data_IF_469899218729
#
_entry.id   IF_469899218729
#
_cell.length_a   1.000
_cell.length_b   1.000
_cell.length_c   1.000
_cell.angle_alpha   90.00
_cell.angle_beta   90.00
_cell.angle_gamma   90.00
#
_symmetry.space_group_name_H-M   'P 1'
#
loop_
_entity.id
_entity.type
_entity.pdbx_description
1 polymer ?
#
# COMPACT_ATOMS: atom_id res chain seq x y z
N UNK A 1 8.01 42.94 11.23
CA UNK A 1 7.51 41.77 9.99
C UNK A 1 8.16 41.08 9.85
N UNK A 2 7.56 39.64 10.37
CA UNK A 2 7.96 38.36 9.58
C UNK A 2 7.60 38.19 7.99
N UNK A 3 8.51 38.45 7.50
CA UNK A 3 8.47 37.73 6.05
C UNK A 3 8.32 35.83 6.35
N UNK A 4 7.29 35.08 6.36
CA UNK A 4 8.02 33.77 5.92
C UNK A 4 7.60 33.48 4.73
N UNK A 5 8.52 33.24 3.95
CA UNK A 5 9.13 32.35 2.74
C UNK A 5 7.94 31.65 2.20
N UNK A 6 7.57 32.18 1.03
CA UNK A 6 6.16 31.44 -0.10
C UNK A 6 6.61 30.07 -0.25
N UNK A 7 5.55 29.28 0.61
CA UNK A 7 6.66 27.88 0.28
C UNK A 7 5.85 27.62 -1.04
N UNK A 8 6.59 26.78 -2.03
CA UNK A 8 6.41 26.15 -3.43
C UNK A 8 4.86 25.45 -3.47
N UNK A 9 4.23 26.33 -3.86
CA UNK A 9 2.19 25.81 -4.00
C UNK A 9 2.73 23.65 -4.52
N UNK A 10 3.85 23.17 -5.11
CA UNK A 10 3.78 21.56 -4.83
C UNK A 10 4.53 21.19 -3.70
N UNK A 11 5.18 21.88 -2.67
CA UNK A 11 5.77 21.23 -1.52
C UNK A 11 4.76 21.33 -0.71
N UNK A 12 3.55 22.53 -0.76
CA UNK A 12 2.40 22.76 0.15
C UNK A 12 1.66 21.23 -0.27
N UNK A 13 1.25 20.91 -1.38
CA UNK A 13 0.93 19.87 -2.01
C UNK A 13 1.15 18.29 -1.19
N UNK A 14 2.52 18.00 -1.44
CA UNK A 14 3.07 17.02 -0.54
C UNK A 14 3.39 16.84 0.72
N UNK A 15 3.06 18.26 1.36
CA UNK A 15 2.72 18.28 2.90
C UNK A 15 1.65 17.77 3.43
N UNK A 16 0.55 18.23 2.44
CA UNK A 16 -0.99 17.85 2.94
C UNK A 16 -0.74 16.27 2.29
N UNK A 17 -0.55 15.75 1.45
CA UNK A 17 -0.75 14.24 0.94
C UNK A 17 0.21 13.41 2.06
N UNK A 18 1.30 13.85 2.73
CA UNK A 18 1.90 13.80 4.24
C UNK A 18 1.29 13.31 4.93
N UNK A 19 0.28 14.15 5.43
CA UNK A 19 -1.10 14.05 6.49
C UNK A 19 -1.97 13.16 6.28
N UNK A 20 -2.47 13.06 4.83
CA UNK A 20 -3.97 13.12 4.45
C UNK A 20 -3.46 11.15 4.86
N UNK A 21 -2.50 10.86 3.79
CA UNK A 21 -2.65 9.31 3.61
C UNK A 21 -2.47 8.36 5.49
N UNK A 22 -1.63 8.87 6.21
CA UNK A 22 -1.96 8.12 7.58
C UNK A 22 -3.28 8.27 8.06
N UNK A 23 -4.42 9.30 7.77
CA UNK A 23 -5.34 9.88 8.07
C UNK A 23 -6.28 8.81 7.33
N UNK A 24 -6.14 8.53 6.39
CA UNK A 24 -7.33 8.01 5.85
C UNK A 24 -7.10 6.91 6.52
N UNK A 25 -5.86 5.76 6.26
CA UNK A 25 -5.74 4.04 6.36
C UNK A 25 -6.14 4.10 8.02
N UNK A 26 -5.75 5.31 8.77
CA UNK A 26 -6.43 5.08 10.47
C UNK A 26 -8.11 4.97 10.22
N UNK A 27 -8.63 5.64 9.83
CA UNK A 27 -10.27 6.00 9.30
C UNK A 27 -10.38 4.30 8.62
N UNK A 28 -9.98 4.22 7.78
CA UNK A 28 -10.24 2.71 7.71
C UNK A 28 -10.25 1.55 8.36
N UNK A 29 -9.26 1.85 8.52
CA UNK A 29 -8.73 0.24 9.67
C UNK A 29 -9.62 0.58 10.85
N UNK A 30 -10.30 1.59 11.28
CA UNK A 30 -10.88 1.84 12.42
C UNK A 30 -12.61 1.14 12.10
N UNK A 31 -12.96 1.95 10.57
CA UNK A 31 -14.10 1.22 10.31
C UNK A 31 -14.54 0.36 9.71
N UNK A 32 -13.62 -1.00 9.18
CA UNK A 32 -12.96 -2.22 9.11
C UNK A 32 -13.79 -3.07 10.47
N UNK A 33 -12.44 -2.30 11.93
CA UNK A 33 -12.88 -3.19 12.93
C UNK A 33 -14.55 -2.85 13.45
N UNK A 34 -14.78 -1.79 13.48
CA UNK A 34 -15.83 -1.71 13.87
C UNK A 34 -17.08 -2.15 13.75
N UNK A 35 -17.64 -2.74 12.24
CA UNK A 35 -18.25 -2.86 11.26
C UNK A 35 -19.74 -1.65 11.03
N UNK A 36 -18.46 -0.14 10.72
CA UNK A 36 -19.48 1.15 10.84
C UNK A 36 -19.44 1.14 9.34
N UNK A 37 -20.34 1.24 8.74
CA UNK A 37 -20.87 1.78 7.15
C UNK A 37 -20.66 3.01 7.54
N UNK A 38 -20.21 4.30 7.28
CA UNK A 38 -20.28 6.05 7.21
C UNK A 38 -20.31 6.59 6.24
N UNK A 39 -20.60 5.17 4.57
CA UNK A 39 -20.34 6.16 3.15
C UNK A 39 -19.39 7.04 2.96
N UNK A 40 -18.74 6.97 3.68
CA UNK A 40 -17.13 7.78 3.07
C UNK A 40 -16.34 7.26 2.62
N UNK A 41 -16.55 7.10 1.16
CA UNK A 41 -15.19 6.51 0.35
C UNK A 41 -14.38 7.09 0.27
N UNK A 42 -12.84 6.44 0.96
CA UNK A 42 -12.04 7.32 0.76
C UNK A 42 -10.94 6.88 -0.40
N UNK A 43 -10.16 7.71 -1.15
CA UNK A 43 -9.66 7.44 -2.26
C UNK A 43 -8.58 6.37 -2.18
N UNK A 44 -9.48 5.63 -3.37
CA UNK A 44 -8.51 4.16 -3.46
C UNK A 44 -7.81 4.37 -5.07
N UNK A 45 -7.01 3.63 -5.30
CA UNK A 45 -6.60 3.27 -6.68
C UNK A 45 -6.61 2.03 -7.10
N UNK A 46 -7.50 1.39 -8.17
CA UNK A 46 -7.59 0.42 -8.34
C UNK A 46 -7.24 -0.23 -9.40
N UNK A 47 -6.17 -1.30 -9.73
CA UNK A 47 -5.22 -1.71 -11.03
C UNK A 47 -6.03 -2.74 -11.24
N UNK A 48 -6.80 -2.55 -12.56
CA UNK A 48 -7.77 -3.37 -13.26
C UNK A 48 -7.14 -3.84 -14.72
N UNK A 49 -7.20 -4.89 -15.12
CA UNK A 49 -6.53 -5.00 -16.60
C UNK A 49 -7.02 -6.46 -16.93
N UNK A 50 -6.99 -7.22 -18.11
CA UNK A 50 -6.67 -8.41 -18.77
C UNK A 50 -5.42 -9.27 -18.19
N UNK A 51 -5.49 -10.35 -18.31
CA UNK A 51 -4.26 -11.17 -17.99
C UNK A 51 -3.27 -10.79 -18.43
N UNK A 52 -1.39 -10.67 -18.14
CA UNK A 52 -0.60 -10.58 -18.55
C UNK A 52 -0.13 -9.38 -18.84
N UNK A 53 -1.10 -8.58 -18.94
CA UNK A 53 -1.18 -6.77 -19.08
C UNK A 53 0.13 -5.94 -18.50
N UNK A 54 0.99 -6.59 -17.62
CA UNK A 54 1.50 -6.25 -16.24
C UNK A 54 1.10 -5.62 -15.31
N UNK A 55 0.24 -5.64 -14.41
CA UNK A 55 -0.40 -5.10 -13.53
C UNK A 55 0.50 -5.66 -12.36
N UNK A 56 1.29 -6.69 -12.00
CA UNK A 56 2.20 -7.02 -11.40
C UNK A 56 3.24 -6.77 -11.35
N UNK A 57 3.92 -6.16 -12.90
CA UNK A 57 5.02 -5.58 -12.58
C UNK A 57 4.85 -4.09 -12.45
N UNK A 58 3.84 -3.45 -12.70
CA UNK A 58 3.34 -1.91 -12.63
C UNK A 58 3.71 -1.95 -10.30
N UNK A 59 2.56 -2.82 -9.72
CA UNK A 59 2.74 -2.68 -8.40
C UNK A 59 4.57 -2.91 -7.95
N UNK A 60 4.85 -3.83 -8.69
CA UNK A 60 6.71 -3.80 -8.50
C UNK A 60 7.46 -3.15 -8.20
N UNK A 61 7.02 -2.50 -9.99
CA UNK A 61 7.99 -1.06 -9.95
C UNK A 61 7.46 0.12 -9.02
N UNK A 62 6.39 0.10 -8.45
CA UNK A 62 6.03 1.19 -7.36
C UNK A 62 6.76 0.81 -6.01
N UNK A 63 6.68 -0.50 -5.81
CA UNK A 63 7.31 -1.00 -4.52
C UNK A 63 8.92 -0.89 -4.90
N UNK A 64 9.40 -1.01 -6.34
CA UNK A 64 11.01 -1.24 -5.99
C UNK A 64 11.40 -2.40 -5.87
N UNK A 65 10.79 -3.84 -5.70
CA UNK A 65 11.10 -4.58 -5.31
C UNK A 65 10.19 -5.92 -5.94
N UNK A 66 10.35 -7.23 -6.15
CA UNK A 66 9.92 -8.25 -6.60
C UNK A 66 9.10 -8.60 -5.51
N UNK A 67 7.55 -8.56 -4.97
CA UNK A 67 7.34 -9.26 -3.97
C UNK A 67 5.92 -9.96 -4.53
N UNK A 68 5.04 -10.17 -5.62
CA UNK A 68 4.10 -10.78 -5.80
C UNK A 68 4.51 -11.83 -6.40
N UNK A 69 3.45 -12.70 -6.33
CA UNK A 69 3.40 -14.32 -6.90
C UNK A 69 3.99 -14.18 -8.40
N UNK A 70 4.34 -15.28 -8.85
CA UNK A 70 4.72 -14.77 -10.85
C UNK A 70 4.67 -16.69 -10.94
N UNK A 71 3.99 -17.26 -12.41
CA UNK A 71 3.69 -18.16 -12.66
C UNK A 71 2.52 -18.02 -13.82
N UNK A 72 2.49 -18.99 -14.72
CA UNK A 72 1.28 -19.37 -15.39
C UNK A 72 -0.12 -19.31 -15.16
N UNK A 73 -0.80 -18.72 -15.51
CA UNK A 73 -2.22 -18.42 -14.84
C UNK A 73 -2.93 -16.75 -14.47
N UNK A 74 -3.83 -16.78 -13.56
CA UNK A 74 -4.25 -16.12 -12.66
C UNK A 74 -3.65 -15.83 -11.75
N UNK A 75 -2.49 -15.17 -11.28
CA UNK A 75 -2.06 -14.71 -10.00
C UNK A 75 -2.29 -14.12 -9.09
N UNK A 76 -3.08 -13.48 -8.78
CA UNK A 76 -3.92 -12.65 -7.65
C UNK A 76 -5.33 -13.21 -7.69
N UNK A 77 -5.53 -14.40 -7.24
CA UNK A 77 -6.92 -14.68 -6.80
C UNK A 77 -8.03 -14.21 -5.78
N UNK A 78 -7.27 -13.55 -5.23
CA UNK A 78 -8.29 -12.70 -4.23
C UNK A 78 -7.32 -11.06 -3.78
N UNK A 79 -8.46 -10.18 -3.90
CA UNK A 79 -8.30 -8.70 -3.34
C UNK A 79 -6.80 -8.48 -3.04
N UNK A 80 -5.93 -7.83 -3.29
CA UNK A 80 -4.88 -7.20 -2.79
C UNK A 80 -5.11 -5.85 -2.36
N UNK A 81 -5.33 -5.24 -1.00
CA UNK A 81 -4.98 -3.80 -0.52
C UNK A 81 -3.34 -3.74 -0.12
N UNK A 82 -2.96 -2.76 -1.54
CA UNK A 82 -1.91 -2.57 -0.87
C UNK A 82 -1.35 -0.56 -0.59
N UNK A 83 -0.98 -0.83 0.90
CA UNK A 83 -1.14 0.43 0.97
C UNK A 83 0.66 0.64 1.10
N UNK A 84 1.06 1.20 0.92
CA UNK A 84 2.59 2.48 0.44
C UNK A 84 2.82 3.33 1.12
N UNK A 85 3.73 3.39 2.28
CA UNK A 85 4.21 4.21 3.71
C UNK A 85 5.06 4.37 3.08
N UNK A 86 5.36 5.49 2.80
CA UNK A 86 7.23 6.43 2.61
C UNK A 86 7.61 6.61 4.14
N UNK A 87 9.03 6.52 3.92
CA UNK A 87 9.45 6.35 5.43
C UNK A 87 10.54 7.02 5.07
N UNK A 88 11.66 7.17 6.24
CA UNK A 88 12.81 7.80 6.28
C UNK A 88 13.77 7.37 5.54
N UNK A 89 14.96 7.44 4.64
CA UNK A 89 15.47 7.13 4.41
C UNK A 89 16.77 5.48 4.93
N UNK A 90 16.35 6.37 6.00
CA UNK A 90 17.36 5.75 7.35
C UNK A 90 16.63 4.51 7.69
N UNK A 91 15.28 4.02 7.29
CA UNK A 91 14.40 2.85 7.43
C UNK A 91 14.72 2.09 7.02
N UNK A 92 14.81 0.61 7.29
CA UNK A 92 14.84 -0.44 6.81
C UNK A 92 13.38 -0.53 5.92
N UNK A 93 13.57 -1.42 4.64
CA UNK A 93 12.43 -1.62 3.65
C UNK A 93 11.54 -2.51 4.92
N UNK A 94 10.27 -3.28 4.70
CA UNK A 94 9.70 -3.92 5.43
C UNK A 94 8.39 -3.66 4.70
N UNK A 95 7.74 -5.26 5.12
CA UNK A 95 6.11 -5.26 5.47
C UNK A 95 5.61 -5.95 6.31
N UNK A 96 4.12 -5.51 7.03
CA UNK A 96 3.63 -6.19 7.69
C UNK A 96 1.88 -6.80 6.43
N UNK A 97 1.24 -7.67 7.19
CA UNK A 97 -0.17 -8.40 6.90
C UNK A 97 -0.86 -8.47 7.75
N UNK A 98 -2.07 -7.54 7.09
CA UNK A 98 -3.15 -7.55 8.49
C UNK A 98 -3.88 -8.91 9.16
N UNK A 99 -3.67 -9.76 8.72
CA UNK A 99 -3.85 -10.91 9.18
C UNK A 99 -2.63 -11.68 10.42
N UNK A 100 -1.34 -10.69 10.16
CA UNK A 100 0.17 -11.26 10.81
C UNK A 100 0.31 -10.08 12.03
N UNK A 101 -1.00 -9.49 12.39
CA UNK A 101 -0.23 -8.25 13.07
C UNK A 101 0.68 -7.63 13.83
N UNK A 102 1.41 -7.28 13.73
CA UNK A 102 3.17 -6.99 14.51
C UNK A 102 4.04 -8.09 14.12
N UNK A 103 3.96 -8.44 13.05
CA UNK A 103 5.51 -9.49 11.94
C UNK A 103 5.78 -8.62 11.21
N UNK A 104 6.66 -8.22 11.21
CA UNK A 104 7.14 -7.81 10.03
C UNK A 104 9.03 -8.55 9.26
N UNK A 105 8.08 -8.14 7.87
CA UNK A 105 8.61 -8.87 6.85
C UNK A 105 9.63 -8.18 6.05
N UNK A 106 11.34 -8.43 6.43
CA UNK A 106 12.32 -7.58 5.64
C UNK A 106 12.72 -8.44 4.23
N UNK A 107 11.97 -9.75 4.19
CA UNK A 107 13.00 -10.29 3.21
C UNK A 107 11.31 -10.42 2.28
N UNK A 108 11.26 -9.88 0.95
CA UNK A 108 10.24 -9.71 -0.63
C UNK A 108 9.85 -11.07 -0.39
N UNK A 109 11.06 -12.29 -0.61
CA UNK A 109 10.65 -13.22 -1.14
C UNK A 109 9.65 -14.33 0.31
N UNK A 110 9.43 -13.81 1.60
CA UNK A 110 9.21 -14.23 2.45
C UNK A 110 7.69 -13.45 2.31
N UNK A 111 7.36 -12.19 1.97
CA UNK A 111 6.21 -11.61 1.63
C UNK A 111 5.52 -11.96 0.46
N UNK A 112 5.96 -12.75 -1.00
CA UNK A 112 5.91 -13.32 -1.67
C UNK A 112 4.98 -14.50 -1.22
N UNK A 113 5.90 -15.69 -0.40
CA UNK A 113 5.48 -16.90 0.38
C UNK A 113 4.20 -16.69 0.65
N UNK A 114 3.96 -15.65 1.97
CA UNK A 114 2.59 -15.22 2.48
C UNK A 114 1.57 -15.19 1.80
N UNK A 115 1.72 -14.12 0.62
CA UNK A 115 1.07 -13.92 -0.43
C UNK A 115 0.38 -15.04 -1.24
N UNK A 116 1.16 -16.29 -1.52
CA UNK A 116 0.68 -17.60 -2.26
C UNK A 116 -0.31 -18.29 -1.16
N UNK A 117 0.34 -18.59 0.34
CA UNK A 117 0.08 -19.14 1.03
C UNK A 117 -1.88 -18.81 1.65
N UNK A 118 -2.01 -17.35 1.67
CA UNK A 118 -3.04 -16.91 1.71
C UNK A 118 -4.15 -16.78 0.24
N UNK A 119 -3.28 -17.23 -0.67
CA UNK A 119 -4.36 -17.50 -2.17
C UNK A 119 -4.44 -18.52 -2.65
N UNK A 120 -3.90 -19.47 -2.12
CA UNK A 120 -4.00 -21.17 -2.31
C UNK A 120 -4.84 -21.72 -1.42
N UNK A 121 -4.72 -20.95 -0.57
CA UNK A 121 -6.50 -21.75 0.91
C UNK A 121 -7.88 -21.67 0.34
#
# INVERSE_FOLDING_TARGET
VFSVPDVPKNQELAIRMDRLIPVTNQIREALEQADIDLGVELPQIAVVGGQSVGKSSLLEALVGRAFLPTGAGVVTRRPLLLQLVHRSEDDSEWGEFGHLSGQRFENFDEIRNEIIRETEL
#
